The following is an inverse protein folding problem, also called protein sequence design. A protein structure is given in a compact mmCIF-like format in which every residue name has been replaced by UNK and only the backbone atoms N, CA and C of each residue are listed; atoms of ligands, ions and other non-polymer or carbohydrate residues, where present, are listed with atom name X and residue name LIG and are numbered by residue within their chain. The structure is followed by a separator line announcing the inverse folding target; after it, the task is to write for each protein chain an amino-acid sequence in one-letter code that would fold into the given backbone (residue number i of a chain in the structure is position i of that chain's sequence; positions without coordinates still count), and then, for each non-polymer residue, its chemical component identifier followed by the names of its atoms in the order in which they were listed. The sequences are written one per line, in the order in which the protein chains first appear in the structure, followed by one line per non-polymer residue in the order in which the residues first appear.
data_IF_030158857651
#
_entry.id   IF_030158857651
#
_cell.length_a   1.000
_cell.length_b   1.000
_cell.length_c   1.000
_cell.angle_alpha   90.00
_cell.angle_beta   90.00
_cell.angle_gamma   90.00
#
_symmetry.space_group_name_H-M   'P 1'
#
loop_
_entity.id
_entity.type
_entity.pdbx_description
1 polymer ?
#
# COMPACT_ATOMS: atom_id res chain seq x y z
N UNK A 1 -36.08 -25.32 -46.09
CA UNK A 1 -36.12 -23.47 -45.36
C UNK A 1 -34.49 -22.95 -46.47
N UNK A 2 -35.33 -21.45 -46.78
CA UNK A 2 -34.74 -20.29 -47.36
C UNK A 2 -33.30 -20.22 -46.65
N UNK A 3 -32.40 -20.57 -46.68
CA UNK A 3 -31.08 -19.98 -45.86
C UNK A 3 -30.86 -18.94 -45.50
N UNK A 4 -31.60 -17.34 -46.47
CA UNK A 4 -31.16 -16.34 -45.50
C UNK A 4 -32.60 -15.51 -45.62
N UNK A 5 -33.43 -16.51 -45.01
CA UNK A 5 -34.77 -15.74 -44.51
C UNK A 5 -34.73 -14.94 -42.83
N UNK A 6 -35.37 -14.58 -42.73
CA UNK A 6 -35.40 -13.62 -41.08
C UNK A 6 -35.36 -14.66 -40.55
N UNK A 7 -35.98 -15.91 -40.31
CA UNK A 7 -36.33 -17.17 -39.49
C UNK A 7 -35.04 -17.75 -39.06
N UNK A 8 -33.63 -17.77 -39.92
CA UNK A 8 -32.26 -18.09 -39.81
C UNK A 8 -31.51 -17.43 -39.30
N UNK A 9 -31.71 -16.09 -39.46
CA UNK A 9 -30.70 -14.57 -38.80
C UNK A 9 -31.19 -15.09 -37.27
N UNK A 10 -32.77 -14.92 -36.79
CA UNK A 10 -33.29 -14.93 -35.81
C UNK A 10 -33.09 -15.95 -34.93
N UNK A 11 -32.63 -17.47 -35.60
CA UNK A 11 -32.11 -18.32 -35.25
C UNK A 11 -30.37 -18.22 -34.37
N UNK A 12 -29.80 -17.65 -35.36
CA UNK A 12 -28.51 -17.65 -35.07
C UNK A 12 -28.20 -16.63 -34.39
N UNK A 13 -28.98 -15.41 -33.73
CA UNK A 13 -28.58 -14.05 -32.67
C UNK A 13 -29.24 -15.42 -31.08
N UNK A 14 -30.20 -15.94 -31.39
CA UNK A 14 -31.11 -16.41 -30.58
C UNK A 14 -29.28 -17.48 -29.58
N UNK A 15 -28.86 -18.34 -30.68
CA UNK A 15 -28.13 -18.88 -30.21
C UNK A 15 -26.83 -18.51 -29.96
N UNK A 16 -26.36 -17.36 -30.34
CA UNK A 16 -25.28 -16.68 -29.76
C UNK A 16 -25.50 -15.64 -28.27
N UNK A 17 -26.44 -15.54 -28.40
CA UNK A 17 -27.33 -14.57 -27.01
C UNK A 17 -26.84 -15.74 -26.15
N UNK A 18 -27.74 -16.87 -26.13
CA UNK A 18 -27.87 -17.84 -25.50
C UNK A 18 -26.42 -18.73 -24.94
N UNK A 19 -25.61 -18.70 -26.00
CA UNK A 19 -24.36 -19.32 -25.81
C UNK A 19 -23.04 -18.29 -24.97
N UNK A 20 -23.44 -17.19 -24.90
CA UNK A 20 -23.14 -15.80 -24.05
C UNK A 20 -23.41 -15.99 -22.88
N UNK A 21 -24.86 -16.28 -22.87
CA UNK A 21 -25.37 -15.92 -21.45
C UNK A 21 -25.06 -17.34 -20.72
N UNK A 22 -24.89 -18.70 -20.89
CA UNK A 22 -24.64 -19.93 -20.47
C UNK A 22 -23.11 -19.48 -20.32
N UNK A 23 -22.19 -19.26 -21.18
CA UNK A 23 -21.14 -19.20 -21.07
C UNK A 23 -20.43 -18.34 -19.73
N UNK A 24 -21.43 -17.42 -20.08
CA UNK A 24 -21.31 -15.94 -18.38
C UNK A 24 -21.67 -16.34 -17.22
N UNK A 25 -22.90 -17.09 -16.99
CA UNK A 25 -23.57 -17.91 -15.92
C UNK A 25 -22.61 -19.48 -15.31
N UNK A 26 -21.88 -20.28 -16.34
CA UNK A 26 -20.77 -21.18 -15.62
C UNK A 26 -20.04 -20.26 -15.46
N UNK A 27 -19.17 -19.29 -16.04
CA UNK A 27 -18.14 -18.72 -15.50
C UNK A 27 -18.39 -17.90 -13.99
N UNK A 28 -19.41 -17.11 -13.68
CA UNK A 28 -19.65 -16.84 -12.42
C UNK A 28 -20.43 -17.95 -11.53
N UNK A 29 -20.84 -19.19 -11.78
CA UNK A 29 -20.93 -19.82 -10.63
C UNK A 29 -19.71 -20.78 -10.49
N UNK A 30 -18.54 -21.07 -11.31
CA UNK A 30 -17.15 -21.44 -11.42
C UNK A 30 -16.53 -20.60 -10.23
N UNK A 31 -17.21 -19.10 -10.39
CA UNK A 31 -15.80 -18.49 -9.09
C UNK A 31 -14.62 -17.82 -10.42
N UNK A 32 -14.53 -17.47 -11.53
CA UNK A 32 -13.67 -16.69 -11.93
C UNK A 32 -14.74 -15.68 -12.22
N UNK A 33 -13.69 -14.17 -11.74
CA UNK A 33 -14.17 -13.07 -11.86
C UNK A 33 -14.83 -12.63 -13.01
N UNK A 34 -16.31 -12.12 -13.30
CA UNK A 34 -16.75 -11.54 -14.31
C UNK A 34 -15.72 -10.52 -14.72
N UNK A 35 -14.60 -10.76 -15.97
CA UNK A 35 -13.85 -9.24 -16.70
C UNK A 35 -15.41 -8.64 -16.66
N UNK A 36 -15.55 -7.81 -16.43
CA UNK A 36 -15.68 -6.28 -17.52
C UNK A 36 -14.75 -5.52 -17.91
N UNK A 37 -14.58 -5.90 -19.40
CA UNK A 37 -13.95 -5.23 -20.42
C UNK A 37 -14.04 -3.57 -20.29
N UNK A 38 -14.99 -3.13 -19.12
CA UNK A 38 -15.07 -1.40 -18.28
C UNK A 38 -14.68 -1.50 -17.24
N UNK A 39 -13.72 -1.54 -16.74
CA UNK A 39 -13.06 -1.75 -15.83
C UNK A 39 -13.72 -1.32 -14.37
N UNK A 40 -13.78 -2.57 -13.59
CA UNK A 40 -14.22 -3.26 -12.25
C UNK A 40 -13.93 -4.18 -11.70
N UNK A 41 -13.08 -5.04 -11.64
CA UNK A 41 -12.93 -6.17 -10.92
C UNK A 41 -12.84 -5.59 -9.22
N UNK A 42 -14.19 -5.83 -8.94
CA UNK A 42 -14.32 -5.48 -7.56
C UNK A 42 -14.53 -7.48 -7.27
N UNK A 43 -13.57 -8.03 -6.70
CA UNK A 43 -13.41 -9.64 -5.93
C UNK A 43 -13.04 -9.14 -4.92
N UNK A 44 -14.17 -9.84 -3.86
CA UNK A 44 -14.21 -10.17 -2.75
C UNK A 44 -12.56 -10.44 -1.90
N UNK A 45 -11.92 -10.58 -2.65
CA UNK A 45 -9.99 -11.36 -2.14
C UNK A 45 -9.35 -10.24 -2.23
N UNK A 46 -9.37 -8.93 -3.16
CA UNK A 46 -8.54 -7.68 -2.85
C UNK A 46 -9.57 -6.92 -2.08
N UNK A 47 -10.44 -6.79 -1.02
CA UNK A 47 -10.83 -5.94 -0.48
C UNK A 47 -10.21 -7.02 0.97
N UNK A 48 -9.73 -8.05 1.16
CA UNK A 48 -9.19 -8.90 1.90
C UNK A 48 -8.01 -8.44 1.92
N UNK A 49 -7.21 -8.79 1.06
CA UNK A 49 -5.82 -8.46 0.41
C UNK A 49 -5.55 -6.96 1.16
N UNK A 50 -6.41 -6.08 0.74
CA UNK A 50 -5.98 -4.68 0.65
C UNK A 50 -6.20 -4.28 2.24
N UNK A 51 -7.64 -5.18 3.09
CA UNK A 51 -7.47 -4.87 4.51
C UNK A 51 -6.08 -5.35 5.28
N UNK A 52 -5.32 -6.07 4.60
CA UNK A 52 -4.41 -6.88 5.80
C UNK A 52 -3.02 -5.46 5.11
N UNK A 53 -3.43 -5.25 3.67
CA UNK A 53 -2.02 -4.32 3.65
C UNK A 53 -2.29 -3.20 4.56
N UNK A 54 -3.77 -2.56 4.59
CA UNK A 54 -3.88 -1.65 5.53
C UNK A 54 -3.59 -1.78 6.78
N UNK A 55 -3.73 -2.58 7.33
CA UNK A 55 -3.11 -3.33 9.15
C UNK A 55 -1.58 -3.27 8.84
N UNK A 56 -1.00 -3.70 8.00
CA UNK A 56 0.65 -4.14 7.71
C UNK A 56 1.30 -2.56 7.69
N UNK A 57 0.63 -1.54 6.84
CA UNK A 57 1.61 -0.08 6.69
C UNK A 57 0.62 0.38 7.78
N UNK A 58 -0.44 0.35 8.79
CA UNK A 58 -0.53 0.98 9.63
C UNK A 58 0.73 0.43 10.84
N UNK A 59 0.90 -0.40 11.02
CA UNK A 59 1.41 -0.94 11.98
C UNK A 59 3.46 -0.53 11.78
N UNK A 60 3.21 -0.71 10.32
CA UNK A 60 5.01 -0.07 10.02
C UNK A 60 4.73 0.95 10.16
N UNK A 61 3.98 2.25 10.16
CA UNK A 61 3.80 3.98 10.34
C UNK A 61 3.76 4.04 12.15
N UNK A 62 3.43 2.83 12.93
CA UNK A 62 3.89 2.95 13.78
C UNK A 62 5.43 2.26 14.82
N UNK A 63 5.89 1.59 13.65
CA UNK A 63 7.74 1.03 14.27
C UNK A 63 8.10 2.21 13.60
N UNK A 64 7.68 2.90 12.66
CA UNK A 64 8.35 4.09 12.47
C UNK A 64 8.83 5.24 13.29
N UNK A 65 7.29 5.27 13.37
CA UNK A 65 6.89 7.00 14.53
C UNK A 65 7.57 6.55 15.71
N UNK A 66 7.80 4.77 16.32
CA UNK A 66 8.83 4.33 17.18
C UNK A 66 10.46 5.03 17.28
N UNK A 67 10.65 4.90 15.99
CA UNK A 67 12.00 4.68 15.39
C UNK A 67 12.63 6.49 16.08
N UNK A 68 11.99 7.29 14.77
CA UNK A 68 11.71 8.40 14.51
C UNK A 68 12.15 8.87 16.50
N UNK A 69 11.09 8.78 17.10
CA UNK A 69 11.44 9.67 18.40
C UNK A 69 12.64 9.25 18.98
N UNK A 70 13.47 8.09 18.92
CA UNK A 70 14.56 7.21 19.53
C UNK A 70 15.63 8.40 18.99
N UNK A 71 15.46 8.83 17.24
CA UNK A 71 16.26 9.42 16.83
C UNK A 71 16.34 11.10 17.33
N UNK A 72 15.16 11.40 17.96
CA UNK A 72 15.18 12.52 18.38
C UNK A 72 15.86 12.61 19.42
N UNK A 73 15.85 11.83 20.62
CA UNK A 73 15.98 11.53 21.87
C UNK A 73 17.98 11.24 21.48
N UNK A 74 18.50 10.60 21.00
CA UNK A 74 19.53 10.43 20.30
C UNK A 74 20.16 11.76 19.79
N UNK A 75 19.30 12.75 18.97
CA UNK A 75 20.07 13.94 18.49
C UNK A 75 20.01 15.05 19.69
N UNK A 76 19.18 14.86 20.96
CA UNK A 76 18.98 16.00 21.71
C UNK A 76 20.24 15.39 22.38
N UNK A 77 20.66 14.35 23.03
CA UNK A 77 21.75 13.58 23.99
C UNK A 77 22.96 13.78 23.18
N UNK A 78 23.17 14.27 21.62
CA UNK A 78 24.64 14.42 21.08
C UNK A 78 24.32 15.68 21.16
N UNK A 79 23.23 17.08 20.85
CA UNK A 79 23.41 18.17 20.89
C UNK A 79 23.83 18.44 22.01
N UNK A 80 23.40 18.39 23.28
CA UNK A 80 23.25 18.88 24.73
C UNK A 80 24.54 18.21 25.35
N UNK A 81 24.71 17.03 25.19
CA UNK A 81 26.15 16.38 25.48
C UNK A 81 27.55 17.66 24.82
N UNK A 82 27.07 17.27 23.51
CA UNK A 82 28.47 17.56 22.96
C UNK A 82 28.98 18.99 23.47
N UNK A 83 27.98 20.02 23.20
CA UNK A 83 28.27 21.61 23.65
C UNK A 83 28.29 21.74 25.06
N UNK A 84 27.97 20.81 26.39
CA UNK A 84 28.18 21.06 27.40
C UNK A 84 30.04 20.70 27.59
N UNK A 85 29.88 19.28 27.11
CA UNK A 85 31.64 18.72 27.03
C UNK A 85 32.68 20.09 26.61
N UNK A 86 32.10 20.63 25.69
CA UNK A 86 33.24 21.38 24.87
C UNK A 86 33.28 22.52 25.59
N UNK A 87 32.63 23.41 26.32
CA UNK A 87 32.37 24.26 27.21
C UNK A 87 33.50 24.16 28.35
N UNK A 88 33.10 22.84 29.00
CA UNK A 88 33.66 22.47 29.99
C UNK A 88 35.12 22.55 29.52
N UNK A 89 36.04 22.34 28.74
CA UNK A 89 37.34 22.45 28.48
C UNK A 89 37.91 23.77 28.16
N UNK A 90 36.84 24.27 27.38
CA UNK A 90 37.28 25.96 27.35
C UNK A 90 37.37 26.49 28.53
N UNK A 91 36.52 26.17 29.62
CA UNK A 91 36.42 26.80 30.92
C UNK A 91 37.94 26.47 31.64
N UNK A 92 37.78 25.02 31.35
CA UNK A 92 39.25 24.43 32.07
C UNK A 92 40.82 24.98 31.64
N UNK A 93 40.63 25.58 30.09
CA UNK A 93 41.54 25.68 29.59
C UNK A 93 41.92 27.20 29.59
N UNK A 94 40.35 27.84 30.16
CA UNK A 94 40.73 30.02 30.71
C UNK A 94 41.36 29.80 32.22
N UNK A 95 41.13 28.59 32.98
CA UNK A 95 41.47 28.33 34.55
C UNK A 95 43.19 28.09 34.12
N UNK A 96 43.62 27.53 33.42
CA UNK A 96 45.08 27.02 33.75
C UNK A 96 46.07 28.30 33.09
N UNK A 97 45.32 28.94 31.69
CA UNK A 97 46.31 29.74 31.38
C UNK A 97 46.28 31.23 32.46
N UNK A 98 44.83 30.92 33.59
CA UNK A 98 45.07 31.98 34.60
C UNK A 98 45.84 32.14 35.94
N UNK A 99 46.00 30.80 35.94
CA UNK A 99 47.41 29.85 36.81
C UNK A 99 49.00 30.00 36.46
N UNK A 100 48.63 29.96 34.98
CA UNK A 100 50.11 30.49 34.53
C UNK A 100 50.79 31.62 34.63
N UNK A 101 49.98 33.02 35.28
CA UNK A 101 50.14 33.78 34.96
C UNK A 101 50.44 34.09 36.69
#
# INVERSE_FOLDING_TARGET
MNWAGPEFVLAIIAISTGGWVINNWIRARHGYALEDEWGGKTDRADDQAMARLRDENALLRQQLDATHQRLTNVEAIVTDRGFAVANQIDALRHQDDRRAQ
#
